data_IF_314588813647
#
_entry.id   IF_314588813647
#
_cell.length_a   1.000
_cell.length_b   1.000
_cell.length_c   1.000
_cell.angle_alpha   90.00
_cell.angle_beta   90.00
_cell.angle_gamma   90.00
#
_symmetry.space_group_name_H-M   'P 1'
#
loop_
_entity.id
_entity.type
_entity.pdbx_description
1 polymer ?
#
# COMPACT_ATOMS: atom_id res chain seq x y z
N UNK A 1 14.51 -49.50 28.77
CA UNK A 1 14.77 -48.50 27.60
C UNK A 1 14.32 -48.44 26.57
N UNK A 2 13.44 -47.66 26.23
CA UNK A 2 13.15 -47.65 24.87
C UNK A 2 13.53 -46.14 23.89
N UNK A 3 13.92 -46.03 23.00
CA UNK A 3 14.72 -44.99 22.68
C UNK A 3 13.44 -45.04 21.63
N UNK A 4 12.89 -43.33 21.87
CA UNK A 4 12.29 -42.40 21.38
C UNK A 4 12.95 -41.97 19.95
N UNK A 5 12.88 -42.65 18.82
CA UNK A 5 13.59 -41.91 17.57
C UNK A 5 12.66 -40.89 17.32
N UNK A 6 13.06 -39.60 17.56
CA UNK A 6 11.93 -38.21 16.87
C UNK A 6 12.38 -38.41 15.10
N UNK A 7 11.62 -38.64 14.88
CA UNK A 7 11.08 -38.88 13.44
C UNK A 7 11.15 -37.20 12.74
N UNK A 8 12.41 -36.81 12.27
CA UNK A 8 12.30 -35.50 11.51
C UNK A 8 11.42 -35.96 10.50
N UNK A 9 10.55 -34.88 10.50
CA UNK A 9 9.48 -35.05 9.22
C UNK A 9 9.96 -34.86 7.88
N UNK A 10 10.54 -35.50 6.99
CA UNK A 10 11.06 -34.79 6.03
C UNK A 10 10.29 -34.71 4.84
N UNK A 11 9.07 -34.65 4.81
CA UNK A 11 7.71 -33.55 4.30
C UNK A 11 8.13 -31.74 4.66
N UNK A 12 8.47 -31.61 5.92
CA UNK A 12 8.60 -30.13 6.62
C UNK A 12 10.41 -29.86 6.01
N UNK A 13 11.51 -30.68 6.02
CA UNK A 13 11.88 -29.98 5.28
C UNK A 13 12.08 -29.97 4.01
N UNK A 14 11.57 -30.73 2.90
CA UNK A 14 11.53 -30.98 1.59
C UNK A 14 10.79 -29.45 1.28
N UNK A 15 9.62 -28.98 1.64
CA UNK A 15 8.94 -27.62 1.60
C UNK A 15 9.46 -26.37 2.28
N UNK A 16 10.70 -26.62 3.35
CA UNK A 16 11.68 -25.15 3.72
C UNK A 16 12.63 -25.35 2.23
N UNK A 17 13.41 -26.36 1.74
CA UNK A 17 14.13 -26.45 0.25
C UNK A 17 13.70 -25.63 -0.20
N UNK A 18 12.21 -26.14 -0.88
CA UNK A 18 11.78 -25.21 -1.98
C UNK A 18 11.19 -23.86 -2.05
N UNK A 19 10.64 -23.59 -1.09
CA UNK A 19 11.02 -21.98 -0.53
C UNK A 19 12.13 -21.41 -0.44
N UNK A 20 12.91 -21.83 0.16
CA UNK A 20 14.29 -21.07 0.17
C UNK A 20 14.62 -21.19 -1.05
N UNK A 21 14.70 -21.86 -1.89
CA UNK A 21 15.11 -22.01 -3.78
C UNK A 21 14.40 -21.25 -4.47
N UNK A 22 12.76 -20.73 -4.39
CA UNK A 22 12.10 -20.07 -4.79
C UNK A 22 12.33 -18.65 -4.31
N UNK A 23 12.35 -18.28 -3.06
CA UNK A 23 12.64 -17.11 -2.72
C UNK A 23 13.92 -16.92 -3.34
N UNK A 24 15.20 -17.39 -3.35
CA UNK A 24 16.75 -16.81 -4.12
C UNK A 24 16.04 -16.26 -5.76
N UNK A 25 15.14 -17.40 -6.40
CA UNK A 25 15.20 -17.21 -7.67
C UNK A 25 14.38 -15.84 -8.00
N UNK A 26 13.47 -16.04 -6.83
CA UNK A 26 12.81 -14.41 -7.54
C UNK A 26 13.44 -13.11 -6.47
N UNK A 27 14.10 -13.32 -5.43
CA UNK A 27 14.98 -12.41 -5.28
C UNK A 27 16.44 -11.81 -6.18
N UNK A 28 16.85 -13.30 -7.11
CA UNK A 28 18.01 -13.02 -8.33
C UNK A 28 17.39 -12.26 -9.31
N UNK A 29 16.19 -12.81 -9.74
CA UNK A 29 15.40 -12.40 -10.56
C UNK A 29 14.82 -10.54 -10.89
N UNK A 30 14.02 -10.54 -9.74
CA UNK A 30 13.84 -9.22 -9.68
C UNK A 30 14.63 -7.95 -8.32
N UNK A 31 15.07 -8.67 -7.64
CA UNK A 31 16.11 -8.09 -6.49
C UNK A 31 14.62 -7.49 -5.33
N UNK A 32 15.76 -7.16 -4.31
CA UNK A 32 15.03 -6.95 -2.84
C UNK A 32 13.80 -5.78 -3.37
N UNK A 33 14.62 -4.90 -3.57
CA UNK A 33 13.42 -3.26 -3.83
C UNK A 33 12.69 -3.60 -5.12
N UNK A 34 13.04 -4.74 -5.48
CA UNK A 34 11.67 -4.77 -6.59
C UNK A 34 10.49 -5.73 -6.29
N UNK A 35 10.96 -6.39 -5.05
CA UNK A 35 9.77 -7.42 -4.25
C UNK A 35 9.33 -6.40 -2.95
N UNK A 36 9.33 -5.11 -3.09
CA UNK A 36 9.24 -4.51 -1.88
C UNK A 36 8.90 -4.73 -0.45
N UNK A 37 10.56 -5.46 -0.63
CA UNK A 37 11.18 -5.98 1.13
C UNK A 37 11.86 -5.37 1.72
N UNK A 38 12.01 -4.23 1.31
CA UNK A 38 12.96 -3.05 2.62
C UNK A 38 12.26 -1.44 2.27
N UNK A 39 12.36 -1.21 3.12
CA UNK A 39 11.62 0.60 3.16
C UNK A 39 13.16 1.27 3.94
N UNK A 40 13.80 0.41 4.98
CA UNK A 40 15.12 1.80 5.44
C UNK A 40 14.28 1.84 7.01
N UNK A 41 15.09 2.59 7.34
CA UNK A 41 14.49 2.97 9.00
C UNK A 41 13.87 4.30 8.93
N UNK A 42 14.02 5.42 7.62
CA UNK A 42 13.24 6.63 8.09
C UNK A 42 14.29 7.70 8.23
N UNK A 43 13.60 9.08 8.57
CA UNK A 43 15.04 9.66 8.07
C UNK A 43 15.04 10.62 9.74
N UNK A 44 15.54 12.01 9.44
CA UNK A 44 15.41 12.54 10.99
C UNK A 44 14.54 13.13 10.98
N UNK A 45 14.05 13.03 11.96
CA UNK A 45 12.95 12.78 13.01
C UNK A 45 11.63 12.38 12.65
N UNK A 46 11.30 11.16 11.70
CA UNK A 46 10.62 10.04 11.47
C UNK A 46 10.89 9.08 11.19
N UNK A 47 10.33 8.10 11.58
CA UNK A 47 10.51 6.87 11.57
C UNK A 47 9.68 5.77 9.83
N UNK A 48 10.01 5.01 9.69
CA UNK A 48 8.85 3.91 8.40
C UNK A 48 9.08 2.38 9.14
N UNK A 49 7.93 1.68 9.38
CA UNK A 49 7.91 0.60 9.27
C UNK A 49 8.32 -0.23 8.38
N UNK A 50 9.28 -1.94 9.28
CA UNK A 50 9.80 -2.48 8.45
C UNK A 50 8.64 -3.26 6.88
N UNK A 51 8.77 -3.25 6.02
CA UNK A 51 7.49 -4.59 5.15
C UNK A 51 6.57 -5.08 6.04
N UNK A 52 5.49 -5.13 6.15
CA UNK A 52 4.47 -6.15 6.22
C UNK A 52 4.27 -7.38 4.96
N UNK A 53 4.66 -7.32 4.07
CA UNK A 53 4.59 -8.91 3.14
C UNK A 53 6.18 -9.05 2.49
N UNK A 54 5.97 -10.50 2.35
CA UNK A 54 6.75 -11.21 1.63
C UNK A 54 6.85 -11.66 0.54
N UNK A 55 7.84 -12.71 -0.21
CA UNK A 55 7.82 -12.27 -1.18
C UNK A 55 6.82 -13.65 -2.42
N UNK A 56 5.89 -13.90 -1.35
CA UNK A 56 4.71 -15.05 -1.64
C UNK A 56 3.39 -14.29 -1.49
N UNK A 57 3.41 -13.36 -0.37
CA UNK A 57 2.47 -12.52 -0.28
C UNK A 57 1.93 -11.26 -1.22
N UNK A 58 3.65 -10.53 -1.79
CA UNK A 58 3.61 -9.42 -2.22
C UNK A 58 3.13 -9.51 -3.67
N UNK A 59 3.11 -10.83 -4.90
CA UNK A 59 2.68 -11.03 -5.90
C UNK A 59 0.84 -10.68 -6.00
N UNK A 60 0.69 -11.91 -5.50
CA UNK A 60 -1.01 -12.16 -6.31
C UNK A 60 -1.80 -10.79 -6.25
N UNK A 61 -2.50 -11.06 -6.80
CA UNK A 61 -3.84 -9.71 -6.79
C UNK A 61 -4.68 -10.01 -5.53
N UNK A 62 -4.99 -9.11 -5.37
CA UNK A 62 -6.03 -9.03 -4.20
C UNK A 62 -7.14 -8.05 -4.55
N UNK A 63 -8.07 -8.42 -3.80
CA UNK A 63 -9.97 -7.55 -3.46
C UNK A 63 -9.01 -6.39 -3.09
N UNK A 64 -10.03 -5.35 -3.35
CA UNK A 64 -9.97 -4.06 -3.14
C UNK A 64 -10.32 -3.87 -2.12
N UNK A 65 -10.98 -4.62 -0.48
CA UNK A 65 -10.93 -5.29 0.41
C UNK A 65 -9.53 -5.13 0.94
N UNK A 66 -8.96 -6.32 0.51
CA UNK A 66 -7.90 -6.94 1.33
C UNK A 66 -6.78 -5.19 0.85
N UNK A 67 -7.06 -5.01 -0.14
CA UNK A 67 -5.67 -3.74 -0.21
C UNK A 67 -6.11 -2.27 0.53
N UNK A 68 -7.47 -2.23 1.34
CA UNK A 68 -7.48 -1.10 2.08
C UNK A 68 -7.19 -1.19 3.22
N UNK A 69 -7.61 -2.22 3.62
CA UNK A 69 -7.17 -3.16 5.01
C UNK A 69 -5.59 -2.90 5.08
N UNK A 70 -4.96 -3.09 4.04
CA UNK A 70 -3.11 -3.66 4.29
C UNK A 70 -3.51 -2.19 4.28
N UNK A 71 -3.70 -1.39 3.59
CA UNK A 71 -2.99 0.25 3.45
C UNK A 71 -3.41 1.00 4.45
N UNK A 72 -4.35 0.69 5.58
CA UNK A 72 -4.99 1.05 6.56
C UNK A 72 -3.85 0.57 7.84
N UNK A 73 -3.19 -0.48 7.51
CA UNK A 73 -2.60 -1.56 8.52
C UNK A 73 -1.22 -0.32 8.32
N UNK A 74 -0.23 -0.36 6.93
CA UNK A 74 0.24 0.54 6.10
C UNK A 74 0.97 1.81 7.14
N UNK A 75 -0.08 2.69 6.98
CA UNK A 75 -0.27 3.64 7.41
C UNK A 75 -0.42 3.80 9.10
N UNK A 76 -1.49 2.61 9.64
CA UNK A 76 -0.96 2.97 11.30
C UNK A 76 0.07 2.22 11.92
N UNK A 77 0.78 1.44 10.97
CA UNK A 77 1.70 0.86 11.51
C UNK A 77 3.38 1.95 11.36
N UNK A 78 3.36 2.76 10.61
CA UNK A 78 3.92 4.17 10.67
C UNK A 78 3.39 5.38 11.31
N UNK A 79 2.23 5.57 11.97
CA UNK A 79 1.88 6.56 12.71
C UNK A 79 2.11 5.87 14.09
N UNK A 80 2.13 4.42 14.21
CA UNK A 80 2.09 4.37 15.52
C UNK A 80 3.76 4.52 16.05
N UNK A 81 4.70 4.47 15.03
CA UNK A 81 6.11 4.41 14.99
C UNK A 81 6.89 5.97 15.32
N UNK A 82 5.99 6.27 14.48
CA UNK A 82 6.05 8.04 15.25
C UNK A 82 5.09 9.13 16.32
N UNK A 83 4.39 7.81 17.13
CA UNK A 83 3.79 8.07 18.19
C UNK A 83 2.31 8.90 18.49
N UNK A 84 1.86 8.68 16.65
CA UNK A 84 1.07 8.78 16.47
C UNK A 84 -0.57 7.87 17.23
N UNK A 85 -1.79 8.41 17.01
CA UNK A 85 -2.72 7.61 17.38
C UNK A 85 -3.23 6.80 15.97
N UNK A 86 -3.87 5.85 15.71
CA UNK A 86 -4.32 4.68 14.81
C UNK A 86 -5.65 5.57 14.22
N UNK A 87 -5.27 5.92 12.65
CA UNK A 87 -6.53 5.99 12.20
C UNK A 87 -7.54 4.82 11.80
N UNK A 88 -9.28 5.25 11.86
CA UNK A 88 -9.71 4.19 11.34
C UNK A 88 -10.51 4.25 10.06
N UNK A 89 -10.83 3.54 9.30
CA UNK A 89 -11.14 3.71 8.02
C UNK A 89 -12.70 4.03 8.33
N UNK A 90 -12.94 5.01 7.06
CA UNK A 90 -14.20 5.29 6.84
C UNK A 90 -14.42 5.14 5.38
N UNK A 91 -15.93 4.10 5.33
CA UNK A 91 -16.10 3.77 4.00
C UNK A 91 -16.30 4.87 3.25
N UNK A 92 -16.66 6.04 3.45
CA UNK A 92 -17.05 6.84 2.47
C UNK A 92 -15.36 7.95 2.19
N UNK A 93 -14.90 8.20 2.76
CA UNK A 93 -13.39 8.70 2.23
C UNK A 93 -13.11 7.13 1.48
N UNK A 94 -12.82 6.06 2.15
CA UNK A 94 -12.04 5.10 1.20
C UNK A 94 -12.85 5.16 -0.55
N UNK A 95 -14.23 5.08 -0.57
CA UNK A 95 -15.36 5.41 -2.13
C UNK A 95 -14.49 6.70 -2.59
N UNK A 96 -14.34 7.89 -2.06
CA UNK A 96 -14.12 9.24 -2.45
C UNK A 96 -12.17 8.53 -3.20
N UNK A 97 -11.66 7.80 -2.53
CA UNK A 97 -10.29 7.73 -2.95
C UNK A 97 -10.37 6.50 -3.85
N UNK A 98 -11.07 5.75 -3.99
CA UNK A 98 -11.10 4.57 -4.86
C UNK A 98 -11.60 5.42 -6.23
N UNK A 99 -12.74 6.01 -6.20
CA UNK A 99 -13.08 6.77 -7.60
C UNK A 99 -12.23 8.11 -8.31
N UNK A 100 -11.75 8.82 -7.05
CA UNK A 100 -10.16 9.87 -7.75
C UNK A 100 -9.39 8.73 -8.59
N UNK A 101 -8.84 7.78 -7.80
CA UNK A 101 -8.25 6.77 -8.51
C UNK A 101 -8.50 6.18 -9.76
N UNK A 102 -9.84 5.88 -9.93
CA UNK A 102 -10.50 5.30 -11.35
C UNK A 102 -10.65 6.18 -12.40
N UNK A 103 -11.01 7.56 -11.89
CA UNK A 103 -11.14 8.67 -12.74
C UNK A 103 -9.84 9.42 -13.38
N UNK A 104 -8.67 9.55 -12.54
CA UNK A 104 -7.23 9.54 -12.96
C UNK A 104 -6.98 8.19 -14.06
N UNK A 105 -7.11 7.18 -14.04
CA UNK A 105 -6.88 6.09 -15.43
C UNK A 105 -7.49 6.47 -16.24
N UNK A 106 -9.16 6.75 -15.78
CA UNK A 106 -10.20 6.60 -17.21
C UNK A 106 -9.72 8.15 -17.99
N UNK A 107 -9.49 9.00 -17.26
CA UNK A 107 -9.73 10.61 -18.30
C UNK A 107 -7.72 10.68 -18.28
N UNK A 108 -6.96 9.88 -17.88
CA UNK A 108 -5.69 9.95 -18.61
C UNK A 108 -5.05 11.04 -18.19
N UNK A 109 -5.11 11.19 -16.40
CA UNK A 109 -4.76 12.56 -15.48
C UNK A 109 -4.34 12.43 -14.39
N UNK A 110 -2.93 12.79 -14.43
CA UNK A 110 -2.28 12.94 -12.41
C UNK A 110 -2.79 14.25 -11.62
N UNK A 111 -3.56 14.27 -10.54
CA UNK A 111 -3.72 15.99 -9.92
C UNK A 111 -4.80 15.58 -8.94
N UNK A 112 -4.31 16.43 -8.05
CA UNK A 112 -5.38 16.48 -6.81
C UNK A 112 -7.09 17.06 -7.29
N UNK A 113 -6.81 17.87 -8.18
CA UNK A 113 -8.26 18.48 -9.17
C UNK A 113 -8.20 17.60 -10.26
N UNK A 114 -9.66 17.23 -10.42
CA UNK A 114 -9.93 16.53 -11.27
C UNK A 114 -10.51 17.31 -12.78
N UNK A 115 -10.62 16.70 -13.80
CA UNK A 115 -10.84 17.65 -14.81
C UNK A 115 -12.17 18.52 -14.89
N UNK A 116 -12.69 18.18 -13.68
CA UNK A 116 -14.10 18.95 -13.82
C UNK A 116 -14.09 20.09 -12.95
N UNK A 117 -12.87 20.34 -11.93
CA UNK A 117 -12.28 21.11 -11.58
C UNK A 117 -12.58 21.05 -9.94
N UNK A 118 -13.01 19.63 -9.49
CA UNK A 118 -13.45 19.18 -8.37
C UNK A 118 -11.90 18.68 -7.57
N UNK A 119 -11.69 19.21 -6.02
CA UNK A 119 -10.45 19.22 -5.27
C UNK A 119 -11.19 18.04 -4.58
N UNK A 120 -9.77 17.23 -3.61
CA UNK A 120 -10.75 16.07 -3.05
C UNK A 120 -11.77 16.47 -1.90
N UNK A 121 -11.84 17.69 -1.27
CA UNK A 121 -13.07 18.11 -0.53
C UNK A 121 -14.37 17.76 -1.69
N UNK A 122 -14.32 18.60 -2.28
CA UNK A 122 -15.41 18.29 -3.47
C UNK A 122 -16.26 17.11 -3.88
N UNK A 123 -14.87 15.97 -4.62
CA UNK A 123 -15.41 14.90 -3.98
C UNK A 123 -15.89 14.03 -3.28
N UNK A 124 -15.31 14.60 -1.85
CA UNK A 124 -15.65 14.01 -0.58
C UNK A 124 -17.53 14.29 -0.59
N UNK A 125 -17.62 16.00 -0.63
CA UNK A 125 -19.05 16.13 -0.43
C UNK A 125 -19.97 15.85 -1.66
N UNK A 126 -19.49 15.51 -2.83
CA UNK A 126 -20.24 15.01 -3.85
C UNK A 126 -21.26 13.97 -3.40
N UNK A 127 -20.22 13.25 -2.66
CA UNK A 127 -20.76 12.19 -2.46
C UNK A 127 -20.98 11.83 -1.02
N UNK A 128 -21.63 12.87 -0.19
CA UNK A 128 -22.72 13.42 1.25
C UNK A 128 -21.77 13.11 1.93
N UNK A 129 -19.94 13.55 2.07
CA UNK A 129 -19.27 13.86 3.15
C UNK A 129 -19.34 14.97 3.51
N UNK A 130 -19.05 15.52 4.58
CA UNK A 130 -18.73 16.81 5.07
C UNK A 130 -17.57 17.17 5.94
N UNK A 131 -16.90 18.32 6.07
CA UNK A 131 -15.56 19.01 6.09
C UNK A 131 -14.59 18.70 5.17
N UNK A 132 -13.38 19.32 5.54
CA UNK A 132 -12.13 19.11 4.41
C UNK A 132 -11.59 17.46 4.50
N UNK A 133 -10.81 17.34 3.36
CA UNK A 133 -10.17 15.85 3.03
C UNK A 133 -8.89 16.59 2.57
N UNK A 134 -7.73 15.88 3.59
CA UNK A 134 -6.08 15.44 2.95
C UNK A 134 -5.99 14.52 2.15
N UNK A 135 -5.30 14.37 1.35
CA UNK A 135 -5.35 13.64 -0.36
C UNK A 135 -3.38 13.61 -0.14
N UNK A 136 -3.00 12.00 -0.84
CA UNK A 136 -2.12 11.67 -1.71
C UNK A 136 -2.64 11.05 -2.20
N UNK A 137 -1.49 11.48 -3.54
CA UNK A 137 -1.52 10.69 -4.66
C UNK A 137 -0.42 9.68 -5.15
N UNK A 138 -0.62 9.09 -5.79
CA UNK A 138 0.78 8.23 -6.40
C UNK A 138 0.45 7.72 -7.90
N UNK A 139 1.32 7.89 -8.36
CA UNK A 139 1.49 7.07 -10.06
C UNK A 139 2.42 5.92 -10.14
N UNK A 140 2.31 5.24 -10.91
CA UNK A 140 3.44 3.64 -11.56
C UNK A 140 3.07 3.82 -13.12
N UNK A 141 3.92 4.30 -13.77
CA UNK A 141 3.85 4.08 -14.93
C UNK A 141 4.90 2.56 -15.48
N UNK A 142 4.80 2.38 -16.81
CA UNK A 142 5.81 1.93 -17.91
C UNK A 142 6.34 0.71 -16.89
N UNK A 143 5.22 -0.34 -16.47
CA UNK A 143 5.21 -1.37 -15.64
C UNK A 143 4.13 -2.66 -16.24
N UNK A 144 4.74 -3.20 -17.12
CA UNK A 144 3.30 -4.24 -17.77
C UNK A 144 3.72 -5.52 -16.44
N UNK A 145 2.43 -6.15 -17.16
CA UNK A 145 1.82 -7.24 -15.70
C UNK A 145 2.17 -6.75 -13.97
N UNK A 146 1.38 -5.84 -13.88
CA UNK A 146 1.29 -4.85 -12.99
C UNK A 146 -0.17 -5.07 -12.56
N UNK A 147 -0.55 -5.66 -11.22
CA UNK A 147 -1.59 -5.94 -10.57
C UNK A 147 -1.94 -5.41 -9.40
N UNK A 148 -3.37 -5.05 -8.66
CA UNK A 148 -3.68 -4.94 -7.62
C UNK A 148 -2.74 -5.59 -6.71
N UNK A 149 -2.09 -5.73 -5.75
CA UNK A 149 -1.42 -6.54 -4.74
C UNK A 149 -0.79 -5.57 -3.67
N UNK A 150 -0.49 -6.56 -2.38
CA UNK A 150 0.06 -5.98 -1.15
C UNK A 150 1.09 -5.46 -1.37
N UNK A 151 2.18 -6.12 -2.16
CA UNK A 151 3.61 -5.62 -2.38
C UNK A 151 3.54 -4.52 -3.28
N UNK A 152 2.72 -3.85 -4.07
CA UNK A 152 2.51 -2.89 -4.69
C UNK A 152 1.46 -1.76 -3.42
N UNK A 153 0.50 -1.85 -2.70
CA UNK A 153 0.62 -1.05 -1.99
C UNK A 153 1.83 -0.33 -0.68
N UNK A 154 2.60 -1.73 -0.69
CA UNK A 154 3.55 -1.21 0.31
C UNK A 154 4.45 -0.22 -0.30
N UNK A 155 4.96 -0.35 -1.76
CA UNK A 155 5.70 0.30 -2.74
C UNK A 155 5.14 1.63 -2.79
N UNK A 156 3.70 1.75 -2.48
CA UNK A 156 3.29 3.20 -2.27
C UNK A 156 3.47 4.19 -1.36
N UNK A 157 2.95 3.15 -0.30
CA UNK A 157 2.96 3.40 1.28
C UNK A 157 4.75 4.14 1.57
N UNK A 158 5.57 3.31 1.01
CA UNK A 158 7.06 3.56 0.67
C UNK A 158 7.15 5.06 0.53
N UNK A 159 6.70 5.03 -0.96
CA UNK A 159 6.90 6.05 -1.37
C UNK A 159 6.58 7.29 -0.93
N UNK A 160 5.35 7.35 -0.50
CA UNK A 160 4.14 8.29 0.02
C UNK A 160 5.33 8.90 1.63
N UNK A 161 6.13 8.21 2.10
CA UNK A 161 6.81 8.49 3.27
C UNK A 161 8.17 8.79 2.79
N UNK A 162 8.33 8.36 1.82
CA UNK A 162 9.83 9.23 1.41
C UNK A 162 9.58 10.63 0.87
N UNK A 163 8.34 10.96 0.39
CA UNK A 163 7.88 12.13 -0.02
C UNK A 163 7.33 13.04 0.94
N UNK A 164 8.33 14.29 1.61
CA UNK A 164 8.32 15.31 2.76
C UNK A 164 6.31 16.03 2.58
N UNK A 165 5.96 16.17 1.26
CA UNK A 165 4.75 17.00 1.11
C UNK A 165 3.65 15.56 1.71
N UNK A 166 3.76 14.05 1.44
CA UNK A 166 2.99 12.97 1.11
C UNK A 166 2.89 12.64 2.95
N UNK A 167 4.12 13.15 3.42
CA UNK A 167 4.43 12.32 4.66
C UNK A 167 4.19 13.31 5.70
N UNK A 168 3.66 14.64 5.54
CA UNK A 168 2.95 15.78 6.13
C UNK A 168 1.22 14.94 6.56
N UNK A 169 1.01 14.72 5.62
CA UNK A 169 -0.09 14.43 5.76
C UNK A 169 -0.59 12.71 6.51
N UNK A 170 0.68 11.89 6.18
CA UNK A 170 0.36 10.79 7.25
C UNK A 170 0.21 11.00 8.18
N UNK A 171 1.26 11.48 8.70
CA UNK A 171 1.78 11.70 9.95
C UNK A 171 0.77 12.94 10.79
N UNK A 172 0.16 13.36 10.13
CA UNK A 172 -0.63 14.62 10.91
C UNK A 172 -1.32 14.03 11.81
N UNK A 173 -1.60 14.70 13.07
CA UNK A 173 -1.90 14.24 14.79
C UNK A 173 -3.59 14.76 14.64
N UNK A 174 -4.12 15.42 13.05
CA UNK A 174 -5.47 16.08 13.36
C UNK A 174 -6.12 15.31 12.74
N UNK A 175 -5.73 14.22 11.78
CA UNK A 175 -6.50 13.12 11.20
C UNK A 175 -6.79 12.06 12.15
N UNK A 176 -8.14 11.39 12.28
CA UNK A 176 -8.85 10.23 12.83
C UNK A 176 -8.80 9.60 11.45
N UNK A 177 -9.53 9.42 10.42
CA UNK A 177 -9.83 8.41 9.78
C UNK A 177 -9.57 8.65 7.86
N UNK A 178 -9.36 7.51 7.60
CA UNK A 178 -8.42 7.24 6.41
C UNK A 178 -9.58 6.41 5.43
N UNK A 179 -9.28 6.34 4.32
CA UNK A 179 -9.99 5.90 3.35
C UNK A 179 -8.45 5.83 1.83
N UNK A 180 -8.80 4.20 0.98
CA UNK A 180 -7.72 4.05 0.08
C UNK A 180 -8.51 3.76 -1.12
N UNK A 181 -7.97 3.89 -2.13
CA UNK A 181 -8.12 3.58 -3.61
C UNK A 181 -6.86 3.41 -4.87
N UNK A 182 -7.04 2.41 -5.62
CA UNK A 182 -6.16 1.77 -6.28
C UNK A 182 -7.05 1.30 -7.49
N UNK A 183 -6.34 1.56 -8.48
CA UNK A 183 -6.57 0.88 -9.71
C UNK A 183 -5.21 0.81 -10.15
N UNK A 184 -4.83 -0.63 -11.14
CA UNK A 184 -3.48 -0.98 -11.78
C UNK A 184 -4.36 -1.81 -13.45
N UNK A 185 -3.89 -1.47 -13.93
CA UNK A 185 -4.36 -1.70 -15.35
C UNK A 185 -2.41 -2.79 -16.08
N UNK A 186 -2.52 -4.12 -15.94
CA UNK A 186 -1.62 -4.42 -16.39
C UNK A 186 -0.86 -4.56 -17.99
N UNK A 187 -1.82 -3.96 -18.61
CA UNK A 187 -1.74 -4.18 -20.22
C UNK A 187 -0.97 -2.53 -20.27
N UNK A 188 -1.66 -1.52 -20.15
CA UNK A 188 -0.91 -0.38 -20.10
C UNK A 188 0.62 -0.44 -19.28
N UNK A 189 0.57 -1.22 -18.24
CA UNK A 189 1.38 -0.80 -17.18
C UNK A 189 1.38 0.32 -16.15
N UNK A 190 0.09 0.86 -16.27
CA UNK A 190 0.10 1.73 -15.21
C UNK A 190 -0.64 1.79 -13.78
N UNK A 191 -0.32 2.13 -12.73
CA UNK A 191 -1.38 2.11 -11.42
C UNK A 191 -1.79 3.14 -10.93
N UNK A 192 -2.59 3.72 -10.27
CA UNK A 192 -2.89 5.23 -9.45
C UNK A 192 -3.10 4.56 -8.11
N UNK A 193 -2.63 5.57 -7.28
CA UNK A 193 -3.14 5.01 -5.91
C UNK A 193 -3.60 6.44 -4.98
N UNK A 194 -4.70 6.31 -3.74
CA UNK A 194 -4.96 7.53 -3.64
C UNK A 194 -5.38 7.02 -1.90
N UNK A 195 -4.90 8.20 -0.93
CA UNK A 195 -4.98 8.08 -0.26
C UNK A 195 -5.89 9.72 0.68
N UNK A 196 -6.76 9.29 1.06
CA UNK A 196 -7.59 10.19 1.76
C UNK A 196 -7.88 10.31 3.42
N UNK A 197 -7.49 11.37 3.80
CA UNK A 197 -7.61 11.44 5.27
C UNK A 197 -8.66 12.64 5.97
N UNK A 198 -9.38 12.53 7.15
CA UNK A 198 -10.10 13.40 8.08
C UNK A 198 -9.25 13.24 9.22
#
# INVERSE_FOLDING_TARGET
MRFVRKRTNKFKLYSDYLYILLTIILLCYYGKDNLYLANGAGGNGWKIGNPQVNPISAIPTRSLLELQKQALMLVNRDRQLNGLSPLVEDPLIALTAQKHALDMARQNFYGHVNPQGQNPSDRYRANGGIGGVGENINILQNSPGISPSYGLVEKFQRSWMYSSGHRQNLLNPNYTKFGFGIVANPITGEAYAVQNFQ
#
